data_IF_579549332261
#
_entry.id   IF_579549332261
#
_cell.length_a   1.000
_cell.length_b   1.000
_cell.length_c   1.000
_cell.angle_alpha   90.00
_cell.angle_beta   90.00
_cell.angle_gamma   90.00
#
_symmetry.space_group_name_H-M   'P 1'
#
loop_
_entity.id
_entity.type
_entity.pdbx_description
1 polymer ?
#
# COMPACT_ATOMS: atom_id res chain seq x y z
N UNK A 1 6.98 -15.88 -13.46
CA UNK A 1 6.71 -15.10 -13.30
C UNK A 1 5.19 -14.05 -12.94
N UNK A 2 5.37 -13.61 -11.70
CA UNK A 2 3.93 -13.02 -11.01
C UNK A 2 3.66 -11.62 -11.33
N UNK A 3 2.10 -11.32 -11.33
CA UNK A 3 1.56 -9.92 -11.37
C UNK A 3 2.28 -8.83 -11.20
N UNK A 4 3.14 -9.44 -9.86
CA UNK A 4 4.17 -7.98 -9.27
C UNK A 4 5.54 -7.78 -10.26
N UNK A 5 6.01 -8.49 -11.28
CA UNK A 5 7.05 -8.71 -12.01
C UNK A 5 7.72 -9.54 -11.12
N UNK A 6 7.88 -9.78 -9.68
CA UNK A 6 8.91 -11.20 -9.36
C UNK A 6 8.70 -11.87 -10.19
N UNK A 7 10.01 -13.00 -10.31
CA UNK A 7 9.97 -14.36 -10.50
C UNK A 7 10.39 -15.11 -9.28
N UNK A 8 9.50 -16.22 -8.77
CA UNK A 8 9.72 -16.99 -7.64
C UNK A 8 9.61 -18.23 -8.20
N UNK A 9 10.22 -19.33 -7.10
CA UNK A 9 10.02 -20.75 -7.63
C UNK A 9 8.67 -20.85 -6.57
N UNK A 10 7.56 -22.50 -7.07
CA UNK A 10 6.42 -22.61 -6.55
C UNK A 10 6.99 -24.24 -6.38
N UNK A 11 5.92 -25.07 -5.60
CA UNK A 11 5.96 -26.00 -5.46
C UNK A 11 5.50 -26.68 -6.91
N UNK A 12 5.71 -28.38 -7.38
CA UNK A 12 5.76 -28.39 -8.46
C UNK A 12 3.87 -28.93 -8.47
N UNK A 13 3.57 -29.44 -7.04
CA UNK A 13 2.14 -30.34 -7.32
C UNK A 13 1.41 -28.59 -7.33
N UNK A 14 1.60 -27.67 -7.20
CA UNK A 14 0.79 -26.53 -6.56
C UNK A 14 -0.51 -26.33 -7.91
N UNK A 15 -1.57 -26.21 -7.61
CA UNK A 15 -2.81 -26.13 -8.72
C UNK A 15 -2.61 -24.04 -9.06
N UNK A 16 -2.96 -24.69 -10.42
CA UNK A 16 -3.24 -23.36 -11.58
C UNK A 16 -4.10 -23.39 -12.52
N UNK A 17 -4.67 -22.86 -12.78
CA UNK A 17 -5.61 -22.18 -13.29
C UNK A 17 -5.11 -21.80 -14.73
N UNK A 18 -5.85 -22.16 -16.33
CA UNK A 18 -4.80 -21.55 -17.42
C UNK A 18 -6.25 -20.98 -17.66
N UNK A 19 -5.71 -19.03 -17.37
CA UNK A 19 -6.51 -17.94 -17.46
C UNK A 19 -6.15 -16.87 -17.20
N UNK A 20 -6.41 -15.64 -17.72
CA UNK A 20 -6.73 -14.49 -17.28
C UNK A 20 -7.88 -14.43 -15.81
N UNK A 21 -7.44 -13.24 -15.07
CA UNK A 21 -8.65 -13.16 -14.24
C UNK A 21 -9.94 -11.84 -15.11
N UNK A 22 -10.89 -11.92 -15.06
CA UNK A 22 -11.68 -11.23 -15.46
C UNK A 22 -12.12 -9.69 -15.26
N UNK A 23 -13.17 -9.51 -15.85
CA UNK A 23 -12.90 -7.81 -15.86
C UNK A 23 -11.18 -7.17 -15.43
N UNK A 24 -10.82 -6.51 -16.56
CA UNK A 24 -9.66 -6.27 -16.84
C UNK A 24 -9.71 -4.88 -16.58
N UNK A 25 -10.76 -4.09 -17.23
CA UNK A 25 -11.43 -2.75 -16.95
C UNK A 25 -11.48 -2.52 -15.68
N UNK A 26 -11.38 -3.17 -15.01
CA UNK A 26 -12.09 -2.71 -12.87
C UNK A 26 -11.12 -1.29 -12.84
N UNK A 27 -9.98 -1.62 -12.77
CA UNK A 27 -9.46 -0.50 -12.79
C UNK A 27 -9.09 0.87 -13.66
N UNK A 28 -10.03 0.87 -13.98
CA UNK A 28 -10.78 1.93 -14.96
C UNK A 28 -11.80 2.91 -14.26
N UNK A 29 -12.59 2.37 -13.58
CA UNK A 29 -13.58 2.53 -12.41
C UNK A 29 -13.37 3.63 -11.99
N UNK A 30 -14.51 4.91 -11.55
CA UNK A 30 -14.75 5.87 -10.70
C UNK A 30 -15.50 5.88 -10.23
N UNK A 31 -15.35 5.54 -8.85
CA UNK A 31 -16.35 6.22 -7.53
C UNK A 31 -17.50 7.15 -7.98
N UNK A 32 -17.34 8.32 -8.05
CA UNK A 32 -18.43 9.32 -8.15
C UNK A 32 -18.37 10.35 -7.16
N UNK A 33 -18.79 9.69 -5.74
CA UNK A 33 -19.24 10.05 -4.53
C UNK A 33 -18.69 9.81 -3.70
N UNK A 34 -18.43 10.44 -2.54
CA UNK A 34 -17.55 9.59 -0.93
C UNK A 34 -18.35 8.52 -0.79
N UNK A 35 -20.32 9.05 -0.67
CA UNK A 35 -21.25 7.68 -0.14
C UNK A 35 -20.67 6.59 -0.45
N UNK A 36 -20.30 6.48 -2.23
CA UNK A 36 -20.33 4.92 -2.58
C UNK A 36 -19.11 4.09 -2.00
N UNK A 37 -17.82 4.78 -1.14
CA UNK A 37 -16.81 4.34 -0.87
C UNK A 37 -17.57 3.89 0.50
N UNK A 38 -18.12 4.30 0.81
CA UNK A 38 -19.15 3.81 2.53
C UNK A 38 -19.83 2.48 2.29
N UNK A 39 -20.56 2.58 0.71
CA UNK A 39 -21.18 1.14 0.35
C UNK A 39 -20.58 -0.01 0.31
N UNK A 40 -18.70 0.44 -0.08
CA UNK A 40 -17.99 -0.71 -0.03
C UNK A 40 -17.13 -0.81 1.14
N UNK A 41 -17.86 -0.45 2.31
CA UNK A 41 -17.06 -0.46 3.66
C UNK A 41 -15.51 0.37 3.99
N UNK A 42 -15.44 1.15 3.01
CA UNK A 42 -14.36 2.35 2.91
C UNK A 42 -14.86 3.11 4.07
N UNK A 43 -14.29 3.68 5.40
CA UNK A 43 -14.59 4.37 6.21
C UNK A 43 -13.49 6.01 5.67
N UNK A 44 -13.80 7.00 6.83
CA UNK A 44 -12.67 8.23 6.15
C UNK A 44 -11.62 7.92 6.51
N UNK A 45 -10.48 8.13 5.86
CA UNK A 45 -9.36 8.36 6.41
C UNK A 45 -8.37 9.53 6.68
N UNK A 46 -8.40 10.26 8.09
CA UNK A 46 -8.01 11.45 8.44
C UNK A 46 -6.07 11.41 8.35
N UNK A 47 -5.52 12.57 7.73
CA UNK A 47 -4.33 12.63 7.27
C UNK A 47 -3.59 13.02 8.28
N UNK A 48 -2.46 12.71 8.91
CA UNK A 48 -1.57 12.65 9.80
C UNK A 48 -1.04 14.37 9.76
N UNK A 49 -0.83 14.97 9.08
CA UNK A 49 -0.70 16.52 9.70
C UNK A 49 -1.89 16.65 10.12
N UNK A 50 -3.14 16.49 9.73
CA UNK A 50 -4.77 17.04 10.47
C UNK A 50 -4.50 16.71 11.53
N UNK A 51 -3.77 16.00 12.33
CA UNK A 51 -3.72 15.16 13.90
C UNK A 51 -3.17 16.29 14.70
N UNK A 52 -3.08 16.09 15.94
CA UNK A 52 -2.32 16.44 17.39
C UNK A 52 -0.94 15.87 16.99
N UNK A 53 -0.01 16.83 17.85
CA UNK A 53 1.69 16.17 18.54
C UNK A 53 1.77 14.75 18.88
N UNK A 54 0.43 14.43 19.48
CA UNK A 54 0.33 13.20 20.35
C UNK A 54 -0.40 12.23 19.63
N UNK A 55 -1.48 12.48 18.27
CA UNK A 55 -1.87 11.12 17.62
C UNK A 55 -1.11 11.16 16.67
N UNK A 56 -0.18 11.63 15.82
CA UNK A 56 0.47 11.49 15.10
C UNK A 56 1.79 12.32 14.75
N UNK A 57 2.86 11.42 14.30
CA UNK A 57 4.45 12.46 14.25
C UNK A 57 4.11 13.16 13.54
N UNK A 58 3.30 13.92 12.49
CA UNK A 58 3.14 14.89 11.45
C UNK A 58 2.27 15.89 11.80
N UNK A 59 1.58 15.88 13.09
CA UNK A 59 0.24 16.66 13.98
C UNK A 59 0.95 18.08 14.47
N UNK A 60 2.15 18.40 14.10
CA UNK A 60 3.21 19.33 14.93
C UNK A 60 3.34 20.76 14.32
N UNK A 61 3.03 21.73 14.63
CA UNK A 61 3.47 23.48 14.36
C UNK A 61 2.39 23.75 14.28
N UNK A 62 1.72 25.38 13.40
CA UNK A 62 0.83 26.49 14.04
C UNK A 62 0.78 26.28 11.93
N UNK A 63 -0.77 26.17 11.45
CA UNK A 63 -1.00 26.27 10.40
C UNK A 63 -0.72 24.61 9.71
N UNK A 64 -0.37 24.71 8.46
CA UNK A 64 -0.61 23.67 7.83
C UNK A 64 0.72 22.92 7.70
N UNK A 65 1.28 22.63 8.31
CA UNK A 65 3.03 22.06 8.20
C UNK A 65 3.01 20.78 7.83
N UNK A 66 4.48 20.17 7.25
CA UNK A 66 4.79 18.42 7.61
C UNK A 66 5.99 18.63 8.93
N UNK A 67 5.75 19.36 9.64
CA UNK A 67 6.81 19.46 10.65
C UNK A 67 8.70 19.05 10.46
N UNK A 68 9.01 19.32 9.43
CA UNK A 68 10.44 18.60 8.90
C UNK A 68 10.80 17.65 8.93
N UNK A 69 9.63 16.81 8.70
CA UNK A 69 9.57 14.98 9.38
C UNK A 69 9.41 14.02 8.49
N UNK A 70 10.78 13.34 8.11
CA UNK A 70 10.20 12.05 7.09
C UNK A 70 8.53 11.19 7.03
N UNK A 71 7.90 11.24 5.90
CA UNK A 71 6.58 10.74 6.04
C UNK A 71 7.01 9.22 6.33
N UNK A 72 6.00 9.16 7.98
CA UNK A 72 5.92 7.96 8.67
C UNK A 72 4.50 7.90 8.82
N UNK A 73 4.10 6.56 9.46
CA UNK A 73 2.57 5.94 9.41
C UNK A 73 2.39 6.50 11.23
N UNK A 74 1.52 6.32 11.67
CA UNK A 74 1.15 7.08 12.99
C UNK A 74 2.35 6.33 14.42
N UNK A 75 2.98 5.49 14.08
CA UNK A 75 3.56 4.39 14.79
C UNK A 75 5.33 4.10 13.96
N UNK A 76 5.21 5.21 13.23
CA UNK A 76 6.90 5.52 13.06
C UNK A 76 6.98 4.69 12.19
N UNK A 77 6.33 3.69 11.70
CA UNK A 77 6.96 2.86 10.02
C UNK A 77 7.32 3.72 8.94
N UNK A 78 8.26 4.14 8.30
CA UNK A 78 8.43 4.87 6.71
C UNK A 78 7.41 4.03 6.16
N UNK A 79 6.74 5.76 5.64
CA UNK A 79 5.82 5.33 4.42
C UNK A 79 6.42 5.11 2.90
N UNK A 80 7.46 6.10 3.19
CA UNK A 80 8.36 6.17 1.36
C UNK A 80 9.57 5.47 1.84
N UNK A 81 9.50 4.52 0.47
CA UNK A 81 11.46 3.84 0.47
C UNK A 81 11.77 2.86 1.56
N UNK A 82 11.40 2.75 2.34
CA UNK A 82 11.41 1.47 4.05
C UNK A 82 10.48 0.17 3.16
N UNK A 83 11.67 -0.92 3.30
CA UNK A 83 11.26 -2.30 3.06
C UNK A 83 10.56 -2.55 4.49
N UNK A 84 9.48 -3.00 4.66
CA UNK A 84 8.63 -3.34 5.27
C UNK A 84 8.61 -5.13 5.88
N UNK A 85 9.62 -5.61 5.02
CA UNK A 85 9.86 -7.30 5.44
C UNK A 85 11.30 -7.76 5.77
N UNK A 86 11.13 -8.23 6.93
CA UNK A 86 12.03 -7.95 7.51
C UNK A 86 13.29 -9.04 7.01
N UNK A 87 13.09 -10.64 6.41
CA UNK A 87 13.57 -11.19 5.91
C UNK A 87 13.44 -11.40 4.67
N UNK A 88 14.19 -11.62 3.40
CA UNK A 88 14.40 -12.07 2.19
C UNK A 88 13.57 -12.92 2.19
N UNK A 89 12.38 -13.39 0.82
CA UNK A 89 11.70 -14.92 0.30
C UNK A 89 12.86 -15.37 -0.45
N UNK A 90 13.20 -16.98 0.19
CA UNK A 90 13.91 -17.95 -0.10
C UNK A 90 13.26 -18.42 -1.39
N UNK A 91 12.59 -17.95 -1.50
CA UNK A 91 11.93 -18.65 -3.19
C UNK A 91 12.14 -17.64 -4.48
N UNK A 92 12.54 -16.28 -4.19
CA UNK A 92 12.27 -14.98 -4.89
C UNK A 92 14.19 -15.55 -5.98
N UNK A 93 13.72 -15.96 -7.17
CA UNK A 93 15.42 -15.98 -8.01
C UNK A 93 15.51 -14.93 -8.50
N UNK A 94 14.62 -13.45 -8.61
CA UNK A 94 14.35 -11.94 -9.27
C UNK A 94 13.13 -11.25 -8.61
N UNK A 95 13.96 -10.12 -7.89
CA UNK A 95 12.85 -9.47 -7.17
C UNK A 95 11.82 -8.59 -8.17
N UNK A 96 10.86 -7.90 -7.26
CA UNK A 96 10.40 -6.91 -8.41
C UNK A 96 11.14 -5.67 -8.51
N UNK A 97 11.01 -5.47 -9.94
CA UNK A 97 11.44 -4.00 -10.34
C UNK A 97 10.41 -3.24 -9.45
N UNK A 98 11.49 -2.26 -8.59
CA UNK A 98 10.76 -0.82 -8.22
C UNK A 98 10.40 0.37 -9.16
N UNK A 99 9.59 0.83 -9.12
CA UNK A 99 9.36 2.34 -9.63
C UNK A 99 9.36 3.38 -8.65
#
# INVERSE_FOLDING_TARGET
KIKSCEVRLIHVDCCATIRTISNPDHQHATLGKAGRSRWLGVRSTVRGVAMNAVDHPHGVGSGKSKGNRYPVSPWGVLAKSGKTRKKPNKWVIKPRQRR
#
